data_IF_107306128115
#
_entry.id   IF_107306128115
#
_cell.length_a   1.000
_cell.length_b   1.000
_cell.length_c   1.000
_cell.angle_alpha   90.00
_cell.angle_beta   90.00
_cell.angle_gamma   90.00
#
_symmetry.space_group_name_H-M   'P 1'
#
loop_
_entity.id
_entity.type
_entity.pdbx_description
1 polymer ?
#
# COMPACT_ATOMS: atom_id res chain seq x y z
N UNK A 1 12.25 15.28 -6.94
CA UNK A 1 11.51 14.45 -7.07
C UNK A 1 9.58 14.65 -7.16
N UNK A 2 8.78 14.02 -7.57
CA UNK A 2 7.51 14.31 -7.25
C UNK A 2 6.66 12.69 -7.59
N UNK A 3 5.77 13.34 -6.17
CA UNK A 3 4.95 11.63 -6.26
C UNK A 3 3.62 12.15 -7.02
N UNK A 4 3.12 11.02 -7.67
CA UNK A 4 1.54 10.97 -8.09
C UNK A 4 0.68 10.24 -7.16
N UNK A 5 0.01 10.64 -6.79
CA UNK A 5 -1.01 10.32 -5.60
C UNK A 5 -2.36 10.39 -6.27
N UNK A 6 -3.25 9.32 -5.69
CA UNK A 6 -4.85 9.43 -5.66
C UNK A 6 -5.71 8.95 -4.08
N UNK A 7 -6.92 8.99 -4.26
CA UNK A 7 -7.70 8.08 -3.27
C UNK A 7 -6.94 6.84 -3.24
N UNK A 8 -7.24 6.11 -2.22
CA UNK A 8 -7.23 4.73 -1.28
C UNK A 8 -5.75 4.61 -0.95
N UNK A 9 -6.42 3.43 0.29
CA UNK A 9 -5.43 3.16 0.73
C UNK A 9 -3.81 2.86 0.41
N UNK A 10 -3.66 2.51 -0.88
CA UNK A 10 -2.11 2.43 -1.19
C UNK A 10 -1.74 3.63 -1.46
N UNK A 11 -1.84 5.29 -1.57
CA UNK A 11 -1.08 6.25 -2.20
C UNK A 11 -1.39 6.93 -0.38
N UNK A 12 -2.26 6.59 0.51
CA UNK A 12 -2.50 6.91 1.94
C UNK A 12 -0.92 6.58 2.75
N UNK A 13 -1.07 5.06 2.56
CA UNK A 13 0.60 4.26 3.16
C UNK A 13 1.73 5.17 2.79
N UNK A 14 1.78 5.69 1.22
CA UNK A 14 2.69 6.76 0.79
C UNK A 14 3.09 7.97 1.96
N UNK A 15 1.95 8.47 1.90
CA UNK A 15 1.38 10.10 2.31
C UNK A 15 1.87 9.90 3.91
N UNK A 16 1.19 8.55 4.68
CA UNK A 16 1.56 8.51 6.15
C UNK A 16 3.12 8.63 6.40
N UNK A 17 3.51 7.77 5.46
CA UNK A 17 5.10 7.06 5.66
C UNK A 17 5.87 8.42 5.27
N UNK A 18 5.69 8.89 4.34
CA UNK A 18 6.23 10.69 4.75
C UNK A 18 5.91 11.63 5.43
N UNK A 19 4.88 11.60 5.96
CA UNK A 19 4.32 12.38 7.57
C UNK A 19 5.11 12.16 8.60
N UNK A 20 4.99 10.91 8.28
CA UNK A 20 6.47 10.16 10.28
C UNK A 20 7.68 10.56 9.92
N UNK A 21 8.17 10.27 8.63
CA UNK A 21 9.46 10.58 8.53
C UNK A 21 9.75 12.00 8.38
N UNK A 22 9.11 13.29 8.13
CA UNK A 22 8.95 14.17 7.71
C UNK A 22 9.64 14.89 6.54
N UNK A 23 9.09 13.96 5.75
CA UNK A 23 9.68 14.57 4.15
C UNK A 23 7.57 14.76 3.09
N UNK A 24 8.69 16.32 2.51
CA UNK A 24 8.27 16.92 2.09
C UNK A 24 8.60 16.80 0.32
N UNK A 25 7.89 16.42 -0.51
CA UNK A 25 7.53 16.22 -2.09
C UNK A 25 6.38 17.36 -2.48
N UNK A 26 6.61 17.45 -4.14
CA UNK A 26 5.25 18.12 -4.63
C UNK A 26 4.64 17.02 -5.27
N UNK A 27 3.50 17.16 -5.25
CA UNK A 27 2.38 16.14 -5.08
C UNK A 27 1.53 16.20 -6.54
N UNK A 28 1.40 15.22 -7.08
CA UNK A 28 -0.14 15.93 -8.22
C UNK A 28 -1.14 14.63 -7.63
N UNK A 29 -2.09 14.50 -8.18
CA UNK A 29 -3.20 14.16 -7.61
C UNK A 29 -3.87 13.44 -9.08
N UNK A 30 -3.95 12.13 -9.44
CA UNK A 30 -4.59 11.22 -10.38
C UNK A 30 -5.85 10.81 -10.00
N UNK A 31 -6.85 11.14 -11.11
CA UNK A 31 -7.97 10.86 -10.77
C UNK A 31 -8.24 9.76 -11.12
N UNK A 32 -7.83 8.32 -10.38
CA UNK A 32 -8.57 7.48 -10.91
C UNK A 32 -9.77 6.55 -11.03
N UNK A 33 -11.04 7.53 -10.41
CA UNK A 33 -11.96 7.34 -10.75
C UNK A 33 -12.70 7.82 -12.24
N UNK A 34 -12.08 9.34 -12.60
CA UNK A 34 -12.66 9.16 -13.82
C UNK A 34 -11.45 8.46 -14.85
N UNK A 35 -10.63 7.34 -14.77
CA UNK A 35 -9.62 7.07 -14.95
C UNK A 35 -8.42 7.67 -16.10
N UNK A 36 -8.05 8.42 -15.61
CA UNK A 36 -6.57 9.44 -15.50
C UNK A 36 -5.33 8.39 -15.94
N UNK A 37 -5.57 7.58 -15.14
CA UNK A 37 -4.52 6.80 -14.95
C UNK A 37 -4.27 5.86 -15.97
N UNK A 38 -5.47 5.55 -16.46
CA UNK A 38 -5.73 4.61 -17.71
C UNK A 38 -5.38 5.13 -19.18
N UNK A 39 -4.68 6.56 -19.13
CA UNK A 39 -4.35 7.16 -20.13
C UNK A 39 -2.43 6.92 -20.43
N UNK A 40 -2.57 7.70 -21.92
CA UNK A 40 -1.23 7.38 -22.30
C UNK A 40 0.00 8.06 -21.62
N UNK A 41 -0.36 9.42 -20.83
CA UNK A 41 0.45 10.43 -20.37
C UNK A 41 0.91 9.26 -19.02
N UNK A 42 0.15 9.22 -18.08
CA UNK A 42 -0.03 8.16 -16.97
C UNK A 42 0.81 6.98 -17.27
N UNK A 43 0.61 6.18 -18.20
CA UNK A 43 1.06 5.08 -18.24
C UNK A 43 2.81 4.72 -18.74
N UNK A 44 2.95 5.90 -19.18
CA UNK A 44 4.33 6.15 -19.62
C UNK A 44 5.21 6.25 -18.58
N UNK A 45 4.45 6.83 -17.31
CA UNK A 45 5.32 6.88 -15.94
C UNK A 45 5.06 5.72 -15.35
N UNK A 46 3.94 4.85 -15.03
CA UNK A 46 3.79 3.74 -14.70
C UNK A 46 3.23 2.73 -15.54
N UNK A 47 3.78 1.91 -16.51
CA UNK A 47 2.89 0.89 -16.91
C UNK A 47 1.88 0.23 -16.37
N UNK A 48 2.36 -0.62 -15.29
CA UNK A 48 1.08 -0.74 -14.24
C UNK A 48 -0.11 0.04 -14.28
N UNK A 49 -0.15 1.21 -14.69
CA UNK A 49 -1.59 2.46 -14.53
C UNK A 49 -2.48 2.58 -13.24
N UNK A 50 -0.81 1.81 -12.22
CA UNK A 50 -1.43 1.77 -10.39
C UNK A 50 -0.67 3.02 -10.20
N UNK A 51 -1.22 3.50 -9.03
CA UNK A 51 -1.37 5.09 -8.13
C UNK A 51 -0.77 4.65 -7.04
N UNK A 52 -0.26 4.32 -5.97
CA UNK A 52 1.18 5.91 -6.09
C UNK A 52 2.44 5.54 -7.15
N UNK A 53 2.75 6.21 -7.77
CA UNK A 53 3.87 6.16 -8.15
C UNK A 53 5.18 7.30 -7.81
N UNK A 54 5.92 7.50 -7.50
CA UNK A 54 7.53 8.53 -7.63
C UNK A 54 8.46 8.39 -8.95
N UNK A 55 7.89 10.05 -9.23
CA UNK A 55 8.94 10.21 -10.38
C UNK A 55 10.50 10.60 -9.74
N UNK A 56 11.52 10.25 -10.16
CA UNK A 56 12.62 10.88 -10.16
C UNK A 56 13.04 12.45 -10.84
N UNK A 57 14.52 13.10 -10.18
CA UNK A 57 14.80 13.92 -10.49
C UNK A 57 15.66 13.76 -12.17
N UNK A 58 15.55 12.57 -12.32
CA UNK A 58 16.06 12.54 -13.64
C UNK A 58 15.03 11.81 -14.85
N UNK A 59 13.78 11.72 -14.43
CA UNK A 59 12.83 11.55 -15.03
C UNK A 59 12.48 10.22 -14.83
N UNK A 60 12.99 9.14 -14.39
CA UNK A 60 12.74 7.84 -14.18
C UNK A 60 11.64 7.68 -12.66
N UNK A 61 11.34 6.08 -12.82
CA UNK A 61 9.72 6.37 -11.86
C UNK A 61 10.51 4.99 -11.26
N UNK A 62 9.52 5.31 -9.97
CA UNK A 62 9.39 4.24 -8.65
C UNK A 62 8.02 3.89 -8.37
N UNK A 63 7.89 2.71 -8.71
CA UNK A 63 6.42 2.33 -8.14
C UNK A 63 6.46 1.27 -7.50
N UNK A 64 5.41 0.45 -6.92
CA UNK A 64 5.37 -0.45 -5.68
C UNK A 64 5.15 0.58 -4.43
N UNK A 65 3.88 0.64 -3.28
CA UNK A 65 4.30 1.42 -2.11
C UNK A 65 5.16 1.28 -1.27
N UNK A 66 5.65 -0.09 -1.01
CA UNK A 66 6.67 -0.44 0.08
C UNK A 66 8.01 -0.75 -0.76
N UNK A 67 8.14 -0.02 -2.29
CA UNK A 67 9.27 0.21 -2.52
C UNK A 67 9.77 1.76 -2.97
N UNK A 68 8.96 2.59 -2.85
CA UNK A 68 8.80 3.72 -2.61
C UNK A 68 9.03 4.21 -1.13
N UNK A 69 8.61 3.85 -0.21
CA UNK A 69 8.71 4.14 0.58
C UNK A 69 9.98 3.07 1.56
N UNK A 70 10.94 2.50 0.85
CA UNK A 70 12.55 1.77 1.10
C UNK A 70 12.86 2.83 0.50
N UNK A 71 12.87 3.41 -0.83
CA UNK A 71 13.78 3.94 -1.11
C UNK A 71 14.00 5.59 -0.90
N UNK A 72 12.43 6.08 -0.48
CA UNK A 72 12.50 7.26 0.52
C UNK A 72 13.06 7.07 1.87
N UNK A 73 12.95 6.52 2.63
CA UNK A 73 13.86 5.84 3.95
C UNK A 73 15.03 5.85 3.39
N UNK A 74 15.82 5.31 2.75
CA UNK A 74 17.30 4.79 2.30
C UNK A 74 17.94 6.51 1.99
N UNK A 75 16.80 7.71 1.41
CA UNK A 75 17.51 8.51 0.74
C UNK A 75 17.50 9.83 1.91
N UNK A 76 16.58 9.71 3.18
CA UNK A 76 16.33 10.66 3.97
C UNK A 76 17.15 10.01 5.71
N UNK A 77 17.70 11.18 5.92
CA UNK A 77 18.16 11.09 7.44
C UNK A 77 17.26 10.93 8.16
N UNK A 78 17.73 10.71 9.50
CA UNK A 78 17.26 10.31 10.55
C UNK A 78 16.52 8.35 11.08
N UNK A 79 15.96 8.57 11.77
CA UNK A 79 15.43 6.92 12.30
C UNK A 79 14.95 6.21 10.99
N UNK A 80 15.08 5.13 11.15
CA UNK A 80 13.84 4.66 9.45
C UNK A 80 12.92 3.78 10.05
N UNK A 81 12.08 3.70 9.31
CA UNK A 81 10.74 3.13 9.78
C UNK A 81 11.24 1.34 8.97
N UNK A 82 11.81 1.41 8.39
CA UNK A 82 11.87 -0.16 7.64
C UNK A 82 13.25 -0.84 8.53
N UNK A 83 14.31 -0.06 9.25
CA UNK A 83 15.00 -0.71 10.21
C UNK A 83 16.57 -0.40 9.78
N UNK A 84 17.08 -0.47 11.02
CA UNK A 84 18.23 -0.22 10.81
C UNK A 84 19.69 -1.02 10.75
N UNK A 85 19.13 -2.58 11.13
CA UNK A 85 20.16 -3.47 10.95
C UNK A 85 19.73 -4.68 9.85
N UNK A 86 20.01 -5.20 9.31
CA UNK A 86 19.61 -6.19 8.38
C UNK A 86 18.49 -7.09 8.94
N UNK A 87 18.42 -7.80 10.09
CA UNK A 87 17.78 -7.98 10.62
C UNK A 87 16.54 -6.95 10.78
N UNK A 88 16.17 -5.94 11.47
CA UNK A 88 15.07 -5.18 11.35
C UNK A 88 14.50 -5.09 10.22
N UNK A 89 15.29 -4.13 8.87
CA UNK A 89 15.12 -4.83 7.56
C UNK A 89 14.41 -5.81 7.48
N UNK A 90 14.82 -7.05 7.14
CA UNK A 90 13.94 -8.38 7.23
C UNK A 90 13.02 -8.77 7.72
N UNK A 91 12.85 -8.47 9.34
CA UNK A 91 11.45 -8.48 9.69
C UNK A 91 10.35 -7.93 9.18
N UNK A 92 10.74 -5.94 9.02
CA UNK A 92 9.74 -5.64 8.58
C UNK A 92 8.96 -5.86 7.25
N UNK A 93 10.12 -6.16 5.93
CA UNK A 93 9.81 -6.97 4.84
C UNK A 93 8.76 -8.18 5.03
N UNK A 94 9.56 -8.83 6.05
CA UNK A 94 8.44 -10.38 6.13
C UNK A 94 7.23 -9.98 6.44
N UNK A 95 6.69 -9.04 7.42
CA UNK A 95 5.59 -8.55 7.81
C UNK A 95 5.26 -8.24 6.43
N UNK A 96 5.57 -6.81 6.09
CA UNK A 96 4.83 -6.26 4.75
C UNK A 96 4.06 -7.24 4.05
N UNK A 97 5.28 -8.16 3.12
CA UNK A 97 4.80 -9.47 2.63
C UNK A 97 3.79 -10.05 2.69
N UNK A 98 3.86 -10.70 4.18
CA UNK A 98 2.45 -11.47 4.83
C UNK A 98 0.97 -10.54 4.75
N UNK A 99 1.31 -9.37 5.37
CA UNK A 99 -0.33 -8.33 5.01
C UNK A 99 0.03 -8.79 3.08
N UNK A 100 0.30 -8.32 2.23
CA UNK A 100 -0.30 -8.28 0.64
C UNK A 100 -0.61 -9.69 0.12
N UNK A 101 0.23 -10.41 0.48
CA UNK A 101 -0.89 -12.19 0.54
C UNK A 101 -1.70 -12.37 0.97
N UNK A 102 -2.11 -11.91 2.26
CA UNK A 102 -2.93 -12.48 3.47
C UNK A 102 -4.15 -11.89 3.31
N UNK A 103 -4.12 -10.32 2.99
CA UNK A 103 -5.30 -9.50 3.49
C UNK A 103 -5.34 -8.37 2.50
N UNK A 104 -3.97 -7.48 1.85
CA UNK A 104 -4.62 -6.79 0.94
C UNK A 104 -4.27 -6.85 -0.10
N UNK A 105 -4.20 -8.09 -0.96
CA UNK A 105 -4.10 -8.59 -2.41
C UNK A 105 -6.20 -9.01 -2.16
N UNK A 106 -6.03 -9.91 -1.16
CA UNK A 106 -7.62 -11.02 -1.18
C UNK A 106 -8.49 -9.40 -1.08
N UNK A 107 -7.95 -8.74 0.15
CA UNK A 107 -9.18 -7.63 0.36
C UNK A 107 -9.77 -6.80 -0.89
N UNK A 108 -8.67 -5.96 -1.41
CA UNK A 108 -8.65 -5.51 -3.06
C UNK A 108 -9.44 -6.46 -3.55
N UNK A 109 -9.09 -7.54 -3.87
CA UNK A 109 -9.85 -8.08 -4.91
C UNK A 109 -11.12 -8.51 -4.68
N UNK A 110 -11.66 -8.88 -3.44
CA UNK A 110 -12.96 -8.52 -2.79
C UNK A 110 -13.75 -7.72 -3.41
N UNK A 111 -13.03 -6.31 -2.44
CA UNK A 111 -13.94 -4.47 -3.30
C UNK A 111 -13.72 -4.69 -4.46
N UNK A 112 -12.67 -5.24 -5.38
CA UNK A 112 -12.93 -4.90 -7.06
C UNK A 112 -14.16 -5.37 -7.36
N UNK A 113 -14.45 -6.76 -6.79
CA UNK A 113 -15.27 -7.53 -6.79
C UNK A 113 -16.63 -7.24 -6.91
N UNK A 114 -16.85 -6.60 -5.62
CA UNK A 114 -18.19 -6.70 -5.05
C UNK A 114 -18.57 -5.08 -5.00
N UNK A 115 -18.16 -4.29 -3.59
CA UNK A 115 -18.68 -3.28 -3.85
C UNK A 115 -18.43 -2.13 -4.58
N UNK A 116 -17.07 -1.92 -5.53
CA UNK A 116 -16.50 -1.06 -6.67
C UNK A 116 -16.81 -2.15 -7.96
N UNK A 117 -17.53 -2.91 -7.91
CA UNK A 117 -17.33 -3.79 -9.12
C UNK A 117 -17.96 -3.01 -10.53
N UNK A 118 -18.75 -2.19 -10.56
CA UNK A 118 -18.99 -1.32 -11.50
C UNK A 118 -17.90 -0.24 -12.23
N UNK A 119 -17.22 0.10 -11.04
CA UNK A 119 -16.25 1.02 -11.75
C UNK A 119 -14.96 0.05 -12.01
N UNK A 120 -14.75 -1.23 -11.34
CA UNK A 120 -13.42 -2.08 -12.01
C UNK A 120 -13.52 -3.08 -12.90
N UNK A 121 -14.92 -3.27 -13.36
CA UNK A 121 -15.20 -4.64 -14.39
C UNK A 121 -15.01 -4.93 -15.75
N UNK A 122 -14.40 -3.33 -16.12
CA UNK A 122 -13.75 -3.16 -17.36
C UNK A 122 -12.68 -3.24 -17.36
N UNK A 123 -11.81 -2.59 -16.26
CA UNK A 123 -10.46 -2.13 -16.06
C UNK A 123 -9.64 -3.10 -15.09
N UNK A 124 -9.86 -4.31 -14.91
CA UNK A 124 -9.40 -5.55 -14.22
C UNK A 124 -10.31 -6.78 -14.35
N UNK A 125 -9.33 -7.64 -14.18
CA UNK A 125 -10.29 -9.25 -13.96
C UNK A 125 -10.97 -9.13 -12.71
N UNK A 126 -12.66 -9.13 -12.57
CA UNK A 126 -12.81 -9.17 -11.55
C UNK A 126 -13.57 -10.57 -11.41
N UNK A 127 -13.65 -11.29 -10.28
CA UNK A 127 -14.53 -12.64 -9.51
C UNK A 127 -15.54 -12.17 -8.82
N UNK A 128 -16.69 -11.66 -9.25
CA UNK A 128 -17.74 -11.46 -8.20
C UNK A 128 -18.52 -12.98 -7.60
N UNK A 129 -18.20 -13.67 -8.05
CA UNK A 129 -18.34 -14.89 -7.61
C UNK A 129 -17.60 -16.12 -6.40
N UNK A 130 -16.29 -14.95 -6.10
CA UNK A 130 -15.70 -15.79 -5.52
C UNK A 130 -15.26 -14.35 -4.34
N UNK A 131 -16.03 -13.52 -4.38
CA UNK A 131 -16.30 -11.97 -3.57
C UNK A 131 -16.00 -12.58 -2.03
N UNK A 132 -17.35 -13.34 -1.20
CA UNK A 132 -17.30 -13.54 -0.19
C UNK A 132 -16.33 -14.47 0.28
N UNK A 133 -16.03 -15.74 -0.69
CA UNK A 133 -14.73 -16.54 -0.24
C UNK A 133 -12.90 -15.46 0.61
N UNK A 134 -13.00 -14.52 -0.75
CA UNK A 134 -12.15 -13.78 -0.31
C UNK A 134 -12.08 -12.98 1.00
N UNK A 135 -13.31 -12.61 1.38
CA UNK A 135 -13.58 -11.50 2.30
C UNK A 135 -13.30 -12.68 3.69
N UNK A 136 -14.34 -13.91 3.28
CA UNK A 136 -13.83 -14.85 4.34
C UNK A 136 -12.33 -14.95 4.42
N UNK A 137 -11.61 -15.24 3.70
CA UNK A 137 -9.96 -15.57 3.90
C UNK A 137 -9.44 -14.43 4.56
N UNK A 138 -9.89 -13.03 3.82
CA UNK A 138 -9.39 -12.07 4.91
C UNK A 138 -9.70 -11.60 6.40
N UNK A 139 -11.09 -12.20 6.57
CA UNK A 139 -11.08 -12.39 8.11
C UNK A 139 -10.55 -13.24 8.55
N UNK A 140 -10.12 -14.39 8.60
CA UNK A 140 -9.41 -15.45 9.04
C UNK A 140 -7.94 -15.09 9.25
N UNK A 141 -7.58 -13.91 8.48
CA UNK A 141 -5.98 -13.42 7.94
C UNK A 141 -5.74 -12.59 9.39
N UNK A 142 -7.51 -11.80 9.61
CA UNK A 142 -7.31 -10.64 10.47
C UNK A 142 -7.25 -11.56 12.22
N UNK A 143 -7.65 -12.57 12.40
CA UNK A 143 -8.04 -13.30 13.59
C UNK A 143 -6.66 -13.52 13.75
N UNK A 144 -6.02 -14.38 12.72
CA UNK A 144 -4.21 -15.00 12.62
C UNK A 144 -3.74 -13.59 13.30
N UNK A 145 -3.61 -12.44 13.16
CA UNK A 145 -2.58 -11.42 12.98
C UNK A 145 -3.20 -10.91 14.44
N UNK A 146 -4.28 -10.48 14.55
CA UNK A 146 -4.61 -10.60 16.31
C UNK A 146 -3.55 -11.41 16.93
N UNK A 147 -3.91 -12.90 16.70
CA UNK A 147 -3.19 -13.67 17.45
C UNK A 147 -1.39 -13.52 17.62
N UNK A 148 -0.73 -13.15 16.23
CA UNK A 148 0.66 -12.80 16.35
C UNK A 148 1.01 -11.49 16.96
N UNK A 149 -0.05 -10.70 17.44
CA UNK A 149 0.07 -9.01 17.82
C UNK A 149 -0.04 -9.17 19.72
N UNK A 150 -0.68 -10.86 20.10
CA UNK A 150 -0.36 -10.86 21.98
C UNK A 150 0.94 -10.36 22.04
N UNK A 151 0.99 -9.27 23.34
CA UNK A 151 2.20 -8.61 23.89
C UNK A 151 2.74 -7.87 23.32
N UNK A 152 2.46 -6.84 22.44
CA UNK A 152 2.94 -6.69 21.38
C UNK A 152 2.77 -4.81 21.56
N UNK A 153 3.16 -3.36 20.83
CA UNK A 153 2.57 -2.89 20.80
C UNK A 153 2.95 -1.85 19.34
N UNK A 154 3.72 -2.75 18.93
CA UNK A 154 3.43 -3.09 17.19
C UNK A 154 3.91 -4.23 16.51
N UNK A 155 4.08 -4.37 15.01
CA UNK A 155 3.90 -5.42 14.28
C UNK A 155 5.22 -5.91 14.53
N UNK A 156 6.23 -4.91 14.89
CA UNK A 156 7.59 -5.76 14.89
C UNK A 156 7.86 -5.47 16.89
N UNK A 157 7.29 -5.87 17.46
CA UNK A 157 7.16 -5.84 18.48
C UNK A 157 7.08 -4.20 19.10
N UNK A 158 8.50 -4.22 19.73
CA UNK A 158 8.27 -2.56 20.15
C UNK A 158 8.83 -1.14 18.99
N UNK A 159 9.00 -1.67 17.69
CA UNK A 159 9.34 -0.69 16.97
C UNK A 159 7.99 -0.46 16.16
N UNK A 160 7.81 0.80 15.65
CA UNK A 160 7.09 1.28 14.88
C UNK A 160 7.57 1.83 13.29
N UNK A 161 6.74 0.82 12.41
CA UNK A 161 7.57 0.67 11.18
C UNK A 161 6.63 0.81 10.32
N UNK A 162 6.95 1.05 8.67
CA UNK A 162 6.07 0.99 7.47
C UNK A 162 5.21 -0.20 7.76
N UNK A 163 5.50 -1.93 8.15
CA UNK A 163 4.37 -2.14 8.66
C UNK A 163 3.24 -1.82 9.45
N UNK A 164 3.25 -1.55 10.15
CA UNK A 164 2.36 -0.51 10.95
C UNK A 164 1.41 0.30 9.85
N UNK A 165 2.08 1.30 9.55
CA UNK A 165 1.36 2.39 8.56
C UNK A 165 0.55 1.56 7.46
N UNK A 166 1.37 0.49 6.99
CA UNK A 166 0.74 -0.24 5.71
C UNK A 166 -0.92 -0.79 6.08
N UNK A 167 -0.58 -1.41 7.24
CA UNK A 167 -1.54 -2.25 8.21
C UNK A 167 -2.39 -1.54 8.58
N UNK A 168 -2.05 -0.17 9.55
CA UNK A 168 -3.43 0.65 9.69
C UNK A 168 -4.20 1.34 8.32
N UNK A 169 -3.46 1.45 7.55
CA UNK A 169 -4.36 2.01 6.07
C UNK A 169 -5.41 1.34 5.57
N UNK A 170 -4.97 -0.41 5.21
CA UNK A 170 -5.66 -0.56 4.75
C UNK A 170 -6.98 -1.75 6.14
N UNK A 171 -7.09 -1.73 7.22
CA UNK A 171 -7.47 -1.84 7.80
C UNK A 171 -8.39 -0.69 8.20
N UNK A 172 -8.38 0.57 8.17
CA UNK A 172 -9.40 1.80 7.96
C UNK A 172 -10.11 1.48 6.77
N UNK A 173 -9.45 0.83 5.75
CA UNK A 173 -10.07 1.30 4.06
C UNK A 173 -10.62 0.20 4.54
N UNK A 174 -10.75 -1.50 5.19
CA UNK A 174 -11.43 -2.40 5.16
C UNK A 174 -12.71 -2.35 6.28
N UNK A 175 -12.97 -1.30 7.18
CA UNK A 175 -13.92 -0.90 7.69
C UNK A 175 -14.79 -0.45 7.13
N UNK A 176 -14.65 0.21 5.60
CA UNK A 176 -15.95 0.66 4.77
C UNK A 176 -16.04 -0.14 3.63
N UNK A 177 -16.02 -1.56 3.95
CA UNK A 177 -15.91 -2.61 2.81
C UNK A 177 -16.64 -4.02 3.49
#
# INVERSE_FOLDING_TARGET
MKLYTSVGPNPRVVKMFMEERGITLQEQEVDIIAGENLGDEFKRLNPSAQSPCLQLDDGSTVAEVTVICAYLDEITDGPSLIGDTPEQRAETRMWMRRFDARILEPMTLAFRSAEALELFKDRYHVIPHAADDLKATVSKSWAWLESQMAGKDYICGDRFTLADIQLFSFADFGALI
#
